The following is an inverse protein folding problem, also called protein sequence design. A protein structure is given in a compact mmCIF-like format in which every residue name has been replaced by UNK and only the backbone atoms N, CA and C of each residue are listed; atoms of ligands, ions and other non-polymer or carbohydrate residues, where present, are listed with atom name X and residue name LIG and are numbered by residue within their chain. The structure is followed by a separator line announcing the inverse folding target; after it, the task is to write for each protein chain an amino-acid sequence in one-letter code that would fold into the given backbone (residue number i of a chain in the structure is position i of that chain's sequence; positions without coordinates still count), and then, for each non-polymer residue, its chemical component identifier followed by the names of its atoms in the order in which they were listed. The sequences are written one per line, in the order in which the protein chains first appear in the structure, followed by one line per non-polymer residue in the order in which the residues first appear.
data_IF_428827458274
#
_entry.id   IF_428827458274
#
_cell.length_a   1.000
_cell.length_b   1.000
_cell.length_c   1.000
_cell.angle_alpha   90.00
_cell.angle_beta   90.00
_cell.angle_gamma   90.00
#
_symmetry.space_group_name_H-M   'P 1'
#
loop_
_entity.id
_entity.type
_entity.pdbx_description
1 polymer ?
#
# COMPACT_ATOMS: atom_id res chain seq x y z
N UNK A 1 14.01 -47.80 -16.41
CA UNK A 1 13.45 -46.63 -16.74
C UNK A 1 13.51 -45.90 -15.00
N UNK A 2 14.48 -44.77 -15.00
CA UNK A 2 15.35 -44.01 -13.65
C UNK A 2 14.18 -43.03 -13.01
N UNK A 3 13.86 -42.91 -12.16
CA UNK A 3 13.28 -42.01 -11.62
C UNK A 3 14.24 -41.03 -11.16
N UNK A 4 14.39 -39.54 -11.75
CA UNK A 4 14.99 -38.37 -11.68
C UNK A 4 14.72 -38.20 -10.36
N UNK A 5 15.55 -37.83 -9.58
CA UNK A 5 15.40 -37.00 -7.63
C UNK A 5 15.71 -35.00 -8.33
N UNK A 6 14.64 -34.75 -8.39
CA UNK A 6 14.82 -33.38 -7.89
C UNK A 6 15.24 -32.93 -6.28
N UNK A 7 16.29 -32.27 -6.58
CA UNK A 7 16.73 -32.36 -4.74
C UNK A 7 16.20 -30.90 -4.55
N UNK A 8 15.35 -31.10 -3.16
CA UNK A 8 14.90 -29.89 -2.44
C UNK A 8 16.49 -28.79 -2.17
N UNK A 9 16.15 -27.70 -2.75
CA UNK A 9 17.57 -26.74 -1.64
C UNK A 9 16.83 -26.30 -0.94
N UNK A 10 17.49 -26.57 0.36
CA UNK A 10 17.08 -26.34 1.68
C UNK A 10 17.76 -24.75 1.81
N UNK A 11 17.12 -23.87 1.85
CA UNK A 11 17.83 -22.29 2.62
C UNK A 11 17.88 -22.75 4.07
N UNK A 12 18.92 -22.51 3.79
CA UNK A 12 19.51 -22.95 5.74
C UNK A 12 19.76 -21.25 5.67
N UNK A 13 18.62 -20.53 6.84
CA UNK A 13 18.73 -19.61 7.89
C UNK A 13 20.23 -19.71 8.56
N UNK A 14 21.37 -19.24 8.10
CA UNK A 14 22.83 -19.31 8.75
C UNK A 14 22.09 -17.62 10.08
N UNK A 15 21.72 -18.13 10.97
CA UNK A 15 22.29 -16.69 12.00
C UNK A 15 23.43 -16.68 11.99
N UNK A 16 23.82 -15.36 11.79
CA UNK A 16 25.04 -14.76 12.10
C UNK A 16 24.98 -14.05 13.52
N UNK A 17 25.05 -14.68 14.89
CA UNK A 17 25.84 -13.95 15.84
C UNK A 17 27.15 -13.07 15.38
N UNK A 18 26.71 -11.79 15.38
CA UNK A 18 27.18 -10.79 15.54
C UNK A 18 27.84 -10.28 16.85
N UNK A 19 28.66 -10.24 17.60
CA UNK A 19 29.17 -9.71 18.85
C UNK A 19 29.07 -8.07 18.64
N UNK A 20 28.00 -7.51 19.44
CA UNK A 20 27.76 -6.10 19.78
C UNK A 20 29.30 -5.17 20.41
N UNK A 21 29.51 -4.34 19.80
CA UNK A 21 29.99 -3.64 20.54
C UNK A 21 29.55 -2.21 20.78
N UNK A 22 29.07 -1.86 22.16
CA UNK A 22 27.95 -0.83 22.59
C UNK A 22 28.47 0.20 22.28
N UNK A 23 27.50 1.09 22.01
CA UNK A 23 27.30 2.65 21.58
C UNK A 23 26.18 2.79 22.23
N UNK A 24 26.02 3.45 23.28
CA UNK A 24 24.92 4.28 23.94
C UNK A 24 24.24 5.32 22.90
N UNK A 25 23.34 5.11 22.09
CA UNK A 25 22.71 6.00 21.38
C UNK A 25 21.37 5.84 22.09
N UNK A 26 20.24 7.25 22.27
CA UNK A 26 18.79 7.13 22.13
C UNK A 26 18.57 6.31 20.93
N UNK A 27 17.93 5.29 21.03
CA UNK A 27 17.03 5.17 19.90
C UNK A 27 15.86 5.49 19.79
N UNK A 28 16.02 6.35 18.16
CA UNK A 28 14.80 6.94 18.16
C UNK A 28 13.01 5.86 18.15
N UNK A 29 12.40 6.17 18.73
CA UNK A 29 11.48 5.47 18.51
C UNK A 29 10.64 5.34 16.88
N UNK A 30 10.36 4.25 16.79
CA UNK A 30 9.97 4.57 15.45
C UNK A 30 7.83 4.77 16.01
N UNK A 31 7.64 5.90 15.00
CA UNK A 31 6.22 6.78 15.11
C UNK A 31 5.32 6.16 14.42
N UNK A 32 4.14 6.17 14.86
CA UNK A 32 3.23 5.86 14.12
C UNK A 32 2.71 7.16 13.72
N UNK A 33 2.55 7.35 12.34
CA UNK A 33 1.81 8.54 11.53
C UNK A 33 0.69 9.14 12.06
N UNK A 34 0.01 10.04 12.85
CA UNK A 34 -0.68 10.92 13.25
C UNK A 34 -1.75 11.08 11.90
N UNK A 35 -1.95 10.33 10.88
CA UNK A 35 -3.20 10.97 10.11
C UNK A 35 -4.08 9.45 9.86
N UNK A 36 -5.26 9.84 10.00
CA UNK A 36 -6.31 8.59 9.40
C UNK A 36 -6.12 6.78 9.11
N UNK A 37 -4.54 6.73 9.19
CA UNK A 37 -4.19 5.42 8.51
C UNK A 37 -4.52 4.63 9.28
N UNK A 38 -5.08 3.93 9.05
CA UNK A 38 -5.62 2.48 9.23
C UNK A 38 -4.42 1.63 9.48
N UNK A 39 -4.37 0.88 10.33
CA UNK A 39 -3.58 -0.30 10.41
C UNK A 39 -2.52 -0.40 9.31
N UNK A 40 -1.30 0.54 9.02
CA UNK A 40 -1.14 0.54 7.66
C UNK A 40 0.99 -0.10 7.56
N UNK A 41 1.95 0.27 6.72
CA UNK A 41 2.64 -0.48 6.37
C UNK A 41 3.51 0.33 7.88
N UNK A 42 4.48 -0.26 8.50
CA UNK A 42 5.42 -0.32 9.16
C UNK A 42 6.36 0.92 8.50
N UNK A 43 6.54 1.92 9.04
CA UNK A 43 7.23 3.01 8.57
C UNK A 43 8.78 2.44 9.11
N UNK A 44 9.11 1.62 8.25
CA UNK A 44 10.66 1.83 8.49
C UNK A 44 11.41 3.10 8.43
N UNK A 45 12.15 2.58 9.63
CA UNK A 45 13.11 3.85 10.59
C UNK A 45 12.98 5.29 9.72
N UNK A 46 12.58 5.90 10.22
CA UNK A 46 12.07 7.12 9.50
C UNK A 46 13.29 8.01 9.64
N UNK A 47 13.88 8.87 8.64
CA UNK A 47 15.11 9.55 8.80
C UNK A 47 15.34 10.22 9.92
N UNK A 48 16.66 10.26 10.37
CA UNK A 48 17.10 10.61 11.90
C UNK A 48 17.19 11.89 12.02
N UNK A 49 16.53 12.84 11.10
CA UNK A 49 16.09 13.82 11.31
C UNK A 49 14.98 14.44 10.56
N UNK A 50 13.61 13.53 10.04
CA UNK A 50 12.61 14.27 9.94
C UNK A 50 11.92 14.35 11.27
N UNK A 51 11.32 15.33 10.81
CA UNK A 51 10.07 15.86 11.79
C UNK A 51 9.36 14.63 12.31
N UNK A 52 9.06 14.98 13.62
CA UNK A 52 8.26 13.56 14.37
C UNK A 52 7.06 14.11 14.31
N UNK A 53 6.19 12.72 13.98
CA UNK A 53 4.41 13.13 14.26
C UNK A 53 4.35 13.09 15.57
N UNK A 54 3.71 13.79 16.09
CA UNK A 54 3.03 13.75 17.32
C UNK A 54 1.83 12.56 17.74
N UNK A 55 2.88 12.59 18.97
CA UNK A 55 1.84 11.13 19.87
C UNK A 55 0.43 10.82 19.42
N UNK A 56 0.05 9.53 19.03
CA UNK A 56 -0.98 9.04 18.57
C UNK A 56 -1.98 9.28 19.53
N UNK A 57 -3.43 10.35 19.44
CA UNK A 57 -4.68 9.99 20.36
C UNK A 57 -5.22 8.49 20.12
N UNK A 58 -5.79 8.49 21.67
CA UNK A 58 -6.46 7.28 21.79
C UNK A 58 -8.14 7.71 22.19
N UNK A 59 -8.78 6.93 21.56
CA UNK A 59 -10.75 6.96 22.19
C UNK A 59 -10.42 6.62 23.64
N UNK A 60 -9.41 5.78 23.89
CA UNK A 60 -10.10 5.42 25.18
C UNK A 60 -8.22 5.32 26.44
N UNK A 61 -7.80 6.45 25.63
CA UNK A 61 -6.85 6.74 26.39
C UNK A 61 -5.85 6.07 26.54
N UNK A 62 -5.35 5.33 28.04
CA UNK A 62 -3.84 4.50 28.61
C UNK A 62 -4.92 3.51 28.89
N UNK A 63 -5.98 3.45 29.09
CA UNK A 63 -6.60 2.29 29.50
C UNK A 63 -6.47 2.36 31.06
N UNK A 64 -6.59 3.07 31.98
CA UNK A 64 -6.10 3.25 33.09
C UNK A 64 -4.51 3.32 33.44
N UNK A 65 -4.00 3.70 32.56
CA UNK A 65 -2.36 3.06 32.88
C UNK A 65 -2.00 1.61 31.84
N UNK A 66 -3.14 1.00 32.02
CA UNK A 66 -2.53 -0.40 31.30
C UNK A 66 -1.45 -0.34 29.68
N UNK A 67 -2.04 0.70 28.94
CA UNK A 67 -1.00 1.12 27.75
C UNK A 67 0.26 1.13 28.06
N UNK A 68 0.71 2.29 29.03
CA UNK A 68 1.55 3.02 29.40
C UNK A 68 2.72 1.56 29.82
N UNK A 69 1.81 1.34 30.76
CA UNK A 69 2.79 -0.25 31.28
C UNK A 69 3.26 -1.18 30.30
N UNK A 70 2.55 -1.47 29.34
CA UNK A 70 3.04 -2.26 28.10
C UNK A 70 3.67 -1.64 27.21
N UNK A 71 3.51 -0.83 27.17
CA UNK A 71 4.46 0.44 26.07
C UNK A 71 5.46 0.57 26.81
N UNK A 72 6.00 0.91 28.17
CA UNK A 72 7.26 1.01 28.88
C UNK A 72 8.00 -0.64 29.07
N UNK A 73 7.23 -1.65 28.86
CA UNK A 73 7.77 -2.91 29.06
C UNK A 73 8.43 -3.60 27.36
N UNK A 74 7.82 -2.47 26.32
CA UNK A 74 8.21 -3.51 24.89
C UNK A 74 7.39 -3.77 24.10
N UNK A 75 6.00 -3.55 24.36
CA UNK A 75 4.66 -4.08 23.84
C UNK A 75 3.94 -3.28 23.67
N UNK A 76 3.45 -2.37 22.42
CA UNK A 76 3.04 -1.59 21.93
C UNK A 76 1.51 -2.62 21.41
N UNK A 77 0.20 -2.25 21.78
CA UNK A 77 -1.13 -2.53 21.20
C UNK A 77 -1.81 -1.34 20.48
N UNK A 78 -1.69 -1.44 19.25
CA UNK A 78 -2.91 -0.49 18.55
C UNK A 78 -3.87 -1.27 17.55
N UNK A 79 -5.17 -0.68 18.63
CA UNK A 79 -6.55 -1.39 17.94
C UNK A 79 -7.18 -0.09 17.32
N UNK A 80 -7.75 -0.41 15.79
CA UNK A 80 -8.46 0.88 14.62
C UNK A 80 -9.99 0.35 14.43
N UNK A 81 -10.55 1.37 14.21
CA UNK A 81 -11.93 1.14 13.30
C UNK A 81 -11.43 2.02 12.10
N UNK A 82 -11.67 1.55 10.59
CA UNK A 82 -12.05 2.44 9.81
C UNK A 82 -13.20 2.05 9.18
N UNK A 83 -13.99 3.01 8.36
CA UNK A 83 -15.23 3.21 8.02
C UNK A 83 -15.05 4.07 7.02
N UNK A 84 -15.81 3.45 5.71
CA UNK A 84 -15.72 4.04 4.44
C UNK A 84 -17.09 3.76 3.44
N UNK A 85 -18.02 4.97 3.40
CA UNK A 85 -19.72 5.10 3.00
C UNK A 85 -19.17 5.80 1.40
N UNK A 86 -19.84 5.32 0.61
CA UNK A 86 -19.67 6.08 -1.01
C UNK A 86 -21.13 6.07 -1.47
N UNK A 87 -21.40 6.45 -2.26
CA UNK A 87 -22.72 6.75 -3.15
C UNK A 87 -22.23 7.33 -4.27
N UNK A 88 -22.97 7.11 -5.49
CA UNK A 88 -22.67 7.55 -6.82
C UNK A 88 -23.86 7.95 -7.39
N UNK A 89 -23.88 8.80 -8.05
CA UNK A 89 -25.01 9.34 -9.24
C UNK A 89 -23.81 8.97 -10.62
N UNK A 90 -24.24 8.87 -11.55
CA UNK A 90 -24.02 8.32 -12.88
C UNK A 90 -23.80 6.55 -12.99
N UNK A 91 -22.40 6.48 -14.08
CA UNK A 91 -21.63 5.50 -13.92
C UNK A 91 -22.77 4.48 -15.16
N UNK A 92 -22.68 3.18 -15.07
CA UNK A 92 -23.62 1.98 -15.30
C UNK A 92 -24.89 2.47 -14.30
N UNK A 93 -25.02 1.86 -13.28
CA UNK A 93 -25.86 1.89 -11.87
C UNK A 93 -25.85 3.02 -10.95
N UNK A 94 -26.73 3.31 -10.38
CA UNK A 94 -26.30 3.95 -9.12
C UNK A 94 -26.91 3.62 -7.89
N UNK A 95 -26.15 3.70 -6.73
CA UNK A 95 -26.37 2.77 -5.16
C UNK A 95 -25.48 3.73 -4.53
N UNK A 96 -25.42 2.96 -3.11
CA UNK A 96 -24.61 3.08 -2.13
C UNK A 96 -23.92 2.00 -1.29
N UNK A 97 -22.54 1.99 -0.97
CA UNK A 97 -22.14 1.15 -0.18
C UNK A 97 -21.55 1.30 1.35
N UNK A 98 -21.19 0.61 2.22
CA UNK A 98 -20.01 0.44 3.32
C UNK A 98 -19.17 -0.30 2.89
N UNK A 99 -17.91 -0.21 3.65
CA UNK A 99 -16.82 -0.68 3.89
C UNK A 99 -16.06 -0.63 5.09
N UNK A 100 -16.27 -1.45 5.87
CA UNK A 100 -15.39 -1.30 7.30
C UNK A 100 -14.37 -2.23 7.14
N UNK A 101 -13.73 -1.53 8.59
CA UNK A 101 -12.02 -2.61 8.63
C UNK A 101 -11.89 -2.16 10.18
N UNK A 102 -11.80 -3.45 10.88
CA UNK A 102 -10.99 -3.52 12.34
C UNK A 102 -10.31 -4.04 12.32
N UNK A 103 -8.86 -3.08 12.94
CA UNK A 103 -7.63 -3.90 12.87
C UNK A 103 -6.93 -4.08 14.36
N UNK A 104 -6.17 -5.23 14.47
CA UNK A 104 -5.03 -5.16 15.64
C UNK A 104 -3.75 -5.53 15.57
N UNK A 105 -2.91 -4.45 15.90
CA UNK A 105 -1.31 -4.38 15.59
C UNK A 105 -0.77 -4.73 16.78
N UNK A 106 0.27 -5.59 17.27
CA UNK A 106 1.16 -5.33 18.28
C UNK A 106 2.32 -5.84 18.03
N UNK A 107 3.31 -4.90 18.36
CA UNK A 107 4.42 -4.80 18.08
C UNK A 107 5.20 -4.62 19.72
N UNK A 108 6.53 -5.36 18.68
CA UNK A 108 7.24 -5.87 20.44
C UNK A 108 8.87 -5.75 20.19
N UNK A 109 9.64 -4.51 21.07
CA UNK A 109 10.36 -4.16 21.38
C UNK A 109 11.55 -5.13 22.27
N UNK A 110 12.35 -5.83 21.55
CA UNK A 110 12.87 -7.31 22.25
C UNK A 110 14.49 -6.51 23.01
N UNK A 111 14.31 -5.56 22.84
CA UNK A 111 15.34 -4.46 23.55
C UNK A 111 15.09 -4.54 25.16
N UNK A 112 13.55 -3.72 25.10
CA UNK A 112 12.93 -3.51 26.51
C UNK A 112 12.34 -4.92 26.99
N UNK A 113 12.40 -5.75 26.10
CA UNK A 113 11.80 -6.97 26.88
C UNK A 113 12.92 -8.20 27.05
N UNK A 114 13.79 -8.56 26.89
CA UNK A 114 15.11 -9.54 26.34
C UNK A 114 16.55 -8.81 26.79
N UNK A 115 16.44 -7.42 26.22
CA UNK A 115 17.77 -6.62 25.73
C UNK A 115 18.53 -7.26 24.97
N UNK A 116 18.02 -7.76 23.68
CA UNK A 116 18.38 -7.96 22.23
C UNK A 116 17.69 -6.54 21.71
N UNK A 117 18.82 -6.07 21.16
CA UNK A 117 18.87 -4.85 20.70
C UNK A 117 18.81 -4.53 19.23
N UNK A 118 17.90 -3.44 18.83
CA UNK A 118 17.56 -3.29 17.49
C UNK A 118 16.56 -4.28 16.75
N UNK A 119 16.50 -5.60 17.20
CA UNK A 119 14.92 -6.73 17.26
C UNK A 119 13.78 -6.15 17.67
N UNK A 120 12.72 -5.85 16.57
CA UNK A 120 11.35 -5.61 17.03
C UNK A 120 10.86 -6.73 16.09
N UNK A 121 9.59 -6.83 16.38
CA UNK A 121 8.76 -7.97 15.80
C UNK A 121 7.00 -7.86 15.35
N UNK A 122 6.18 -7.72 14.35
CA UNK A 122 5.36 -6.75 14.21
C UNK A 122 3.97 -7.96 13.62
N UNK A 123 3.08 -7.68 14.28
CA UNK A 123 1.75 -8.65 13.63
C UNK A 123 0.73 -7.96 13.87
N UNK A 124 -0.19 -8.50 12.60
CA UNK A 124 -1.18 -7.41 12.50
C UNK A 124 -2.32 -8.43 11.50
N UNK A 125 -3.38 -8.50 12.45
CA UNK A 125 -4.89 -9.00 11.86
C UNK A 125 -5.95 -8.33 11.92
N UNK A 126 -7.16 -8.38 10.78
CA UNK A 126 -7.85 -7.19 10.53
C UNK A 126 -9.31 -8.31 10.25
N UNK A 127 -10.31 -7.47 10.56
CA UNK A 127 -11.48 -8.16 10.52
C UNK A 127 -12.00 -6.88 9.04
N UNK A 128 -12.67 -7.65 7.93
CA UNK A 128 -12.76 -6.86 6.60
C UNK A 128 -14.35 -6.89 6.66
N UNK A 129 -15.22 -5.96 6.42
CA UNK A 129 -16.54 -5.89 6.00
C UNK A 129 -17.44 -5.11 4.80
N UNK A 130 -18.28 -5.24 4.04
CA UNK A 130 -18.83 -4.42 3.38
C UNK A 130 -18.82 -4.85 1.67
N UNK A 131 -18.83 -4.01 1.12
CA UNK A 131 -18.75 -3.95 -0.38
C UNK A 131 -18.52 -2.59 -1.27
N UNK A 132 -17.99 -2.34 -2.72
CA UNK A 132 -17.33 -1.30 -3.05
C UNK A 132 -18.42 -0.74 -3.74
N UNK A 133 -18.57 0.63 -3.77
CA UNK A 133 -19.22 1.40 -4.82
C UNK A 133 -19.17 1.65 -6.13
N UNK A 134 -17.75 1.53 -6.08
CA UNK A 134 -17.31 1.42 -7.80
C UNK A 134 -17.47 -0.07 -8.78
N UNK A 135 -17.65 -0.82 -8.03
CA UNK A 135 -18.83 -1.83 -8.44
C UNK A 135 -19.83 -1.92 -9.08
N UNK A 136 -20.97 -0.96 -8.84
CA UNK A 136 -22.22 -0.93 -8.48
C UNK A 136 -22.02 0.34 -10.31
N UNK A 137 -21.28 1.43 -10.38
CA UNK A 137 -20.83 2.47 -11.57
C UNK A 137 -20.60 1.92 -12.43
N UNK A 138 -20.20 0.37 -12.38
CA UNK A 138 -19.51 -0.47 -13.69
C UNK A 138 -17.43 -0.25 -13.48
N UNK A 139 -16.81 0.57 -12.65
CA UNK A 139 -15.65 0.68 -12.09
C UNK A 139 -15.40 -0.47 -11.54
N UNK A 140 -14.31 -1.38 -12.19
CA UNK A 140 -13.52 -2.29 -11.72
C UNK A 140 -11.94 -2.58 -11.40
N UNK A 141 -11.42 -1.50 -12.26
CA UNK A 141 -9.86 -0.85 -12.00
C UNK A 141 -9.42 -0.04 -10.75
N UNK A 142 -10.60 1.02 -9.82
CA UNK A 142 -10.37 2.42 -9.31
C UNK A 142 -11.09 2.01 -8.36
N UNK A 143 -11.21 1.27 -7.43
CA UNK A 143 -12.27 1.07 -6.04
C UNK A 143 -12.05 2.68 -5.23
N UNK A 144 -13.84 3.07 -5.39
CA UNK A 144 -14.08 4.57 -4.29
C UNK A 144 -13.28 4.17 -2.56
N UNK A 145 -13.45 3.38 -2.42
CA UNK A 145 -13.29 2.39 -1.14
C UNK A 145 -11.83 1.63 -1.17
N UNK A 146 -10.81 2.36 -0.40
CA UNK A 146 -9.52 1.36 0.00
C UNK A 146 -10.36 0.36 0.77
N UNK A 147 -10.15 -0.14 1.59
CA UNK A 147 -10.75 -1.04 2.74
C UNK A 147 -10.97 -2.38 1.69
N UNK A 148 -11.75 -2.36 0.47
CA UNK A 148 -12.10 -3.26 -0.17
C UNK A 148 -10.95 -3.50 -1.61
N UNK A 149 -10.14 -2.09 -1.48
CA UNK A 149 -9.20 -2.50 -2.75
C UNK A 149 -8.24 -4.19 -2.80
N UNK A 150 -7.85 -4.87 -2.16
CA UNK A 150 -7.79 -6.54 -1.96
C UNK A 150 -8.26 -7.04 -0.89
N UNK A 151 -8.32 -7.88 -1.14
CA UNK A 151 -8.36 -9.09 0.42
C UNK A 151 -10.18 -9.04 0.60
N UNK A 152 -11.26 -8.67 0.06
CA UNK A 152 -12.62 -8.53 0.08
C UNK A 152 -12.92 -8.82 1.71
N UNK A 153 -14.40 -9.26 1.85
CA UNK A 153 -14.85 -9.87 3.22
C UNK A 153 -13.82 -10.55 3.86
N UNK A 154 -13.95 -10.60 5.01
CA UNK A 154 -13.07 -11.51 6.18
C UNK A 154 -13.42 -11.39 7.49
N UNK A 155 -13.34 -12.76 8.01
CA UNK A 155 -13.86 -12.32 9.44
C UNK A 155 -12.87 -12.42 10.55
N UNK A 156 -11.30 -12.47 10.28
CA UNK A 156 -10.25 -12.58 10.57
C UNK A 156 -9.09 -13.16 9.77
N UNK A 157 -8.42 -11.78 9.05
CA UNK A 157 -7.23 -11.99 8.18
C UNK A 157 -5.81 -11.44 8.62
N UNK A 158 -5.14 -12.19 8.40
CA UNK A 158 -3.67 -12.38 9.06
C UNK A 158 -3.25 -11.35 7.57
N UNK A 159 -3.13 -9.92 8.12
CA UNK A 159 -2.36 -9.00 7.34
C UNK A 159 -0.36 -9.16 7.19
N UNK A 160 0.17 -9.26 7.99
CA UNK A 160 1.96 -9.25 8.41
C UNK A 160 1.86 -9.98 9.83
N UNK A 161 2.91 -11.06 9.51
CA UNK A 161 4.05 -11.37 10.75
C UNK A 161 5.82 -11.15 10.45
N UNK A 162 6.42 -10.39 10.90
CA UNK A 162 7.53 -10.14 10.54
C UNK A 162 8.24 -9.82 11.48
N UNK A 163 9.79 -9.88 11.51
CA UNK A 163 10.75 -9.51 12.58
C UNK A 163 11.85 -8.49 11.42
N UNK A 164 11.83 -7.18 12.30
CA UNK A 164 13.01 -6.72 11.51
C UNK A 164 14.16 -6.24 12.96
N UNK A 165 15.19 -6.11 12.33
CA UNK A 165 16.46 -5.41 13.23
C UNK A 165 17.38 -4.41 12.82
N UNK A 166 17.74 -3.38 13.07
CA UNK A 166 18.65 -1.96 13.07
C UNK A 166 19.56 -2.39 13.61
N UNK A 167 20.45 -2.45 12.84
CA UNK A 167 22.35 -2.96 12.84
C UNK A 167 22.89 -1.29 12.62
N UNK A 168 23.94 -1.61 13.60
CA UNK A 168 25.27 -0.26 13.27
C UNK A 168 24.43 0.95 13.87
N UNK A 169 23.83 1.43 14.69
CA UNK A 169 22.87 2.09 14.87
C UNK A 169 21.70 2.70 14.03
N UNK A 170 21.72 1.52 13.20
CA UNK A 170 19.88 2.19 12.44
C UNK A 170 20.67 2.72 10.36
N UNK A 171 22.05 2.03 10.69
CA UNK A 171 22.18 2.41 9.13
C UNK A 171 22.00 1.50 8.43
N UNK A 172 21.81 -0.42 9.07
CA UNK A 172 21.33 -1.07 8.56
C UNK A 172 19.86 -1.70 9.00
N UNK A 173 19.00 -1.99 8.24
CA UNK A 173 17.33 -2.17 8.86
C UNK A 173 17.25 -3.73 7.91
N UNK A 174 17.16 -5.27 8.36
CA UNK A 174 16.99 -6.01 7.84
C UNK A 174 15.23 -6.37 8.50
N UNK A 175 14.53 -6.59 7.43
CA UNK A 175 12.90 -7.07 7.84
C UNK A 175 13.31 -8.56 7.05
N UNK A 176 12.52 -9.66 8.01
CA UNK A 176 11.80 -10.85 7.03
C UNK A 176 10.77 -11.34 8.00
N UNK A 177 9.65 -11.88 7.03
CA UNK A 177 8.45 -12.82 7.86
C UNK A 177 7.51 -13.04 6.35
N UNK A 178 6.29 -12.60 7.12
CA UNK A 178 5.20 -12.42 6.10
C UNK A 178 4.70 -10.89 5.99
N UNK A 179 5.24 -10.55 4.92
CA UNK A 179 4.68 -8.78 4.78
C UNK A 179 4.11 -8.47 2.84
N UNK A 180 3.67 -7.62 3.77
CA UNK A 180 3.32 -7.01 2.06
C UNK A 180 4.31 -5.98 1.28
N UNK A 181 5.20 -6.81 0.14
CA UNK A 181 6.13 -5.81 -0.13
C UNK A 181 6.34 -4.40 -0.48
N UNK A 182 4.75 -3.87 -1.21
CA UNK A 182 4.36 -2.42 -1.04
C UNK A 182 4.22 -1.76 0.24
N UNK A 183 4.46 -2.45 1.23
CA UNK A 183 4.74 -1.99 2.36
C UNK A 183 5.83 -0.71 2.93
N UNK A 184 6.88 -1.58 2.28
CA UNK A 184 8.07 -0.76 2.45
C UNK A 184 8.10 -0.42 1.07
N UNK A 185 8.33 -1.05 -0.13
CA UNK A 185 8.27 -0.24 -1.51
C UNK A 185 7.44 0.42 -1.88
N UNK A 186 7.77 1.22 -2.61
CA UNK A 186 6.51 2.68 -3.08
C UNK A 186 5.51 3.05 -2.31
N UNK A 187 6.22 3.06 -0.83
CA UNK A 187 4.93 3.47 -0.17
C UNK A 187 5.47 4.74 0.29
N UNK A 188 3.90 5.67 0.88
CA UNK A 188 4.20 7.00 1.27
C UNK A 188 3.15 7.11 2.34
N UNK A 189 3.17 7.86 4.06
CA UNK A 189 2.25 7.19 4.68
C UNK A 189 1.52 8.53 4.47
N UNK A 190 1.43 9.31 3.57
CA UNK A 190 0.64 10.56 3.35
C UNK A 190 -0.40 10.14 2.12
N UNK A 191 -0.14 8.69 1.75
CA UNK A 191 -1.54 8.42 0.75
C UNK A 191 -2.59 7.97 0.94
N UNK A 192 -2.86 7.68 2.68
CA UNK A 192 -4.46 7.11 3.19
C UNK A 192 -5.02 8.81 3.74
N UNK A 193 -4.27 9.51 3.71
CA UNK A 193 -4.96 10.87 3.56
C UNK A 193 -5.97 11.30 2.48
N UNK A 194 -6.20 10.14 1.82
CA UNK A 194 -7.64 10.30 1.18
C UNK A 194 -8.45 8.58 0.72
N UNK A 195 -9.57 8.18 0.24
CA UNK A 195 -10.42 7.32 0.36
C UNK A 195 -10.10 6.40 -1.02
N UNK A 196 -10.16 6.96 -2.01
CA UNK A 196 -9.42 6.03 -3.13
C UNK A 196 -8.76 5.70 -3.27
N UNK A 197 -8.98 4.50 -3.78
CA UNK A 197 -7.47 3.27 -3.61
C UNK A 197 -6.84 3.71 -5.23
N UNK A 198 -7.41 4.21 -5.65
CA UNK A 198 -5.74 4.72 -6.76
C UNK A 198 -4.68 4.87 -6.05
N UNK A 199 -4.73 5.31 -4.92
CA UNK A 199 -2.98 6.22 -4.14
C UNK A 199 -3.48 5.74 -3.02
N UNK A 200 -4.58 5.47 -1.65
CA UNK A 200 -4.66 4.74 -0.86
C UNK A 200 -4.35 3.37 -0.83
N UNK A 201 -3.33 2.95 0.55
CA UNK A 201 -2.74 1.70 0.23
C UNK A 201 -1.35 2.00 -0.77
N UNK A 202 -1.27 2.25 -1.83
CA UNK A 202 -0.39 2.42 -2.79
C UNK A 202 -0.74 2.65 -4.12
N UNK A 203 -0.10 3.09 -4.90
CA UNK A 203 -0.45 3.40 -6.20
C UNK A 203 -1.02 2.20 -6.84
N UNK A 204 -2.37 2.16 -7.42
CA UNK A 204 -2.91 1.59 -8.07
C UNK A 204 -2.16 0.23 -8.88
N UNK A 205 -1.35 0.82 -9.72
CA UNK A 205 -0.77 0.13 -11.09
C UNK A 205 0.04 -0.86 -10.67
N UNK A 206 0.78 -0.85 -9.33
CA UNK A 206 1.92 -1.92 -8.89
C UNK A 206 1.16 -3.27 -8.59
N UNK A 207 0.25 -3.30 -7.78
CA UNK A 207 -0.50 -4.43 -7.39
C UNK A 207 -1.49 -4.70 -8.11
N UNK A 208 -2.22 -4.10 -9.54
CA UNK A 208 -2.66 -4.64 -10.56
C UNK A 208 -1.98 -5.26 -11.53
N UNK A 209 -0.80 -4.52 -11.84
CA UNK A 209 -0.31 -4.64 -12.89
C UNK A 209 1.05 -6.38 -13.06
N UNK A 210 1.02 -6.37 -11.31
CA UNK A 210 1.81 -7.54 -10.68
C UNK A 210 1.13 -8.65 -9.63
N UNK A 211 1.31 -9.57 -9.75
CA UNK A 211 0.66 -10.48 -8.05
C UNK A 211 2.11 -10.33 -7.10
N UNK A 212 3.33 -10.13 -8.38
CA UNK A 212 4.29 -9.78 -7.19
C UNK A 212 4.26 -8.90 -6.77
N UNK A 213 3.64 -7.77 -6.93
CA UNK A 213 4.14 -6.52 -5.73
C UNK A 213 2.82 -6.60 -5.31
N UNK A 214 3.16 -7.56 -4.07
CA UNK A 214 2.05 -7.46 -3.30
C UNK A 214 1.55 -6.73 -1.80
N UNK A 215 0.27 -5.92 -1.78
CA UNK A 215 0.03 -5.12 -1.48
C UNK A 215 -1.18 -5.28 0.30
N UNK A 216 -0.91 -4.44 0.71
CA UNK A 216 -2.23 -4.92 1.85
C UNK A 216 -3.36 -4.34 1.72
N UNK A 217 -4.14 -5.74 2.58
CA UNK A 217 -3.53 -6.26 3.47
C UNK A 217 -3.25 -7.82 2.99
N UNK A 218 -2.79 -8.33 1.90
CA UNK A 218 -2.67 -9.96 1.69
C UNK A 218 -1.06 -9.42 1.60
N UNK A 219 -0.02 -10.36 2.33
CA UNK A 219 1.36 -10.63 2.48
C UNK A 219 1.54 -12.17 1.87
N UNK A 220 3.11 -11.88 1.20
CA UNK A 220 3.69 -13.46 1.22
C UNK A 220 5.02 -13.61 1.74
N UNK A 221 5.75 -14.44 1.57
CA UNK A 221 6.91 -15.01 2.73
C UNK A 221 7.72 -13.85 1.65
N UNK A 222 8.44 -12.98 2.38
CA UNK A 222 9.59 -12.26 2.09
C UNK A 222 10.81 -11.69 3.04
N UNK A 223 11.71 -10.69 2.46
CA UNK A 223 12.75 -9.89 3.35
C UNK A 223 12.91 -8.64 2.57
N UNK A 224 13.71 -7.60 2.94
CA UNK A 224 14.27 -6.57 2.20
C UNK A 224 15.82 -6.33 3.62
N UNK A 225 16.30 -5.90 3.31
CA UNK A 225 17.42 -5.09 3.46
C UNK A 225 17.74 -3.51 2.49
N UNK A 226 17.68 -2.68 4.06
CA UNK A 226 17.73 -1.35 3.67
C UNK A 226 18.84 -0.69 4.21
N UNK A 227 19.67 -0.14 3.50
CA UNK A 227 21.16 0.73 4.17
C UNK A 227 20.68 2.21 3.93
N UNK A 228 21.11 2.98 4.98
CA UNK A 228 21.46 4.32 4.89
C UNK A 228 23.28 4.83 4.62
N UNK A 229 23.42 5.44 3.68
CA UNK A 229 24.49 5.84 4.04
C UNK A 229 24.51 7.02 4.12
N UNK A 230 23.99 8.12 4.27
CA UNK A 230 23.71 9.05 5.05
C UNK A 230 21.79 9.56 6.07
N UNK A 231 22.18 10.17 6.88
CA UNK A 231 20.88 10.76 7.62
C UNK A 231 19.62 11.26 6.42
N UNK A 232 19.78 11.36 5.44
CA UNK A 232 18.78 11.88 4.17
C UNK A 232 18.62 10.68 3.26
N UNK A 233 19.35 9.86 2.83
CA UNK A 233 19.55 8.55 1.69
C UNK A 233 19.26 7.49 2.34
N UNK A 234 18.40 6.71 1.42
CA UNK A 234 19.27 4.59 1.75
C UNK A 234 18.33 4.21 0.09
N UNK A 235 19.17 3.36 0.13
CA UNK A 235 19.11 1.93 -0.59
C UNK A 235 18.62 0.64 -0.17
N UNK A 236 17.86 0.16 -0.77
CA UNK A 236 16.91 -1.21 0.11
C UNK A 236 16.79 -2.01 -1.22
N UNK A 237 16.47 -3.27 -1.34
CA UNK A 237 16.36 -4.43 -2.00
C UNK A 237 15.43 -5.09 -1.68
N UNK A 238 15.02 -6.01 -1.49
CA UNK A 238 13.93 -7.36 -1.39
C UNK A 238 14.27 -8.47 -1.99
N UNK A 239 13.61 -9.48 -1.21
CA UNK A 239 13.45 -10.79 -2.23
C UNK A 239 11.73 -11.27 -2.07
N UNK A 240 10.78 -11.20 -2.63
CA UNK A 240 9.49 -11.76 -1.95
C UNK A 240 8.81 -13.42 -3.29
N UNK A 241 8.15 -13.90 -2.05
CA UNK A 241 7.47 -14.65 -2.60
C UNK A 241 6.11 -14.23 -4.16
N UNK A 242 6.44 -14.56 -5.51
CA UNK A 242 5.15 -14.74 -5.86
C UNK A 242 4.26 -16.16 -5.74
N UNK A 243 2.88 -15.56 -5.38
CA UNK A 243 2.30 -16.85 -5.37
C UNK A 243 1.06 -16.41 -5.96
N UNK A 244 0.51 -17.38 -6.98
CA UNK A 244 0.18 -17.02 -8.56
C UNK A 244 -1.81 -17.15 -7.62
N UNK A 245 -1.84 -17.56 -6.66
CA UNK A 245 -2.80 -17.85 -5.70
C UNK A 245 -3.42 -16.72 -4.98
N UNK A 246 -2.72 -16.05 -4.29
CA UNK A 246 -3.20 -14.80 -3.48
C UNK A 246 -4.01 -14.13 -3.68
N UNK A 247 -4.83 -14.08 -4.52
CA UNK A 247 -6.20 -13.15 -4.94
C UNK A 247 -7.03 -14.07 -5.38
N UNK A 248 -6.34 -15.77 -5.76
CA UNK A 248 -7.72 -16.19 -6.59
C UNK A 248 -8.39 -17.57 -5.48
N UNK A 249 -8.02 -17.32 -4.65
CA UNK A 249 -8.26 -18.39 -3.46
C UNK A 249 -8.60 -18.12 -2.31
N UNK A 250 -10.30 -17.78 -2.17
CA UNK A 250 -11.25 -18.18 -1.26
C UNK A 250 -10.74 -18.03 0.65
N UNK A 251 -9.60 -19.36 0.32
CA UNK A 251 -9.42 -19.58 1.45
C UNK A 251 -7.37 -18.77 1.76
N UNK A 252 -7.23 -17.82 0.84
CA UNK A 252 -6.32 -16.62 0.72
C UNK A 252 -6.75 -15.28 1.54
N UNK A 253 -8.63 -15.22 1.79
CA UNK A 253 -8.79 -14.28 2.12
C UNK A 253 -8.87 -14.03 3.69
N UNK A 254 -8.34 -15.27 4.57
CA UNK A 254 -8.18 -15.08 5.59
C UNK A 254 -6.64 -15.09 5.68
N UNK A 255 -5.98 -15.43 5.32
CA UNK A 255 -4.40 -15.01 4.50
C UNK A 255 -3.78 -15.80 5.84
N UNK A 256 -4.31 -17.17 6.62
CA UNK A 256 -3.78 -17.97 7.30
C UNK A 256 -2.82 -19.50 6.53
N UNK A 257 -2.76 -19.05 5.41
CA UNK A 257 -2.06 -20.15 5.04
C UNK A 257 -0.48 -20.11 4.53
N UNK A 258 0.45 -20.57 5.36
CA UNK A 258 1.80 -19.94 5.47
C UNK A 258 2.29 -21.08 4.21
N UNK A 259 1.70 -21.87 4.14
CA UNK A 259 2.30 -22.88 2.66
C UNK A 259 2.91 -21.50 1.43
N UNK A 260 4.02 -22.31 0.86
CA UNK A 260 4.66 -21.97 -0.18
C UNK A 260 3.51 -22.35 -1.84
N UNK A 261 2.59 -23.24 -1.17
CA UNK A 261 1.90 -23.83 -2.44
C UNK A 261 1.21 -22.63 -3.24
N UNK A 262 1.21 -22.78 -4.81
CA UNK A 262 1.35 -21.70 -5.77
C UNK A 262 2.86 -20.83 -5.89
N UNK A 263 3.65 -20.80 -5.49
CA UNK A 263 5.16 -19.85 -5.36
C UNK A 263 5.03 -20.49 -6.56
N UNK A 264 5.72 -19.44 -7.69
CA UNK A 264 6.23 -20.09 -8.89
C UNK A 264 7.11 -18.89 -9.38
N UNK A 265 7.80 -17.72 -8.53
CA UNK A 265 8.30 -16.91 -8.50
C UNK A 265 9.18 -16.48 -7.20
N UNK A 266 9.94 -15.01 -7.80
CA UNK A 266 10.58 -14.50 -6.66
C UNK A 266 10.52 -13.03 -7.23
N UNK A 267 9.92 -11.63 -6.69
CA UNK A 267 9.81 -10.50 -7.00
C UNK A 267 11.05 -9.74 -6.40
N UNK A 268 11.57 -9.15 -7.04
CA UNK A 268 13.20 -8.38 -6.62
C UNK A 268 12.79 -6.91 -7.04
N UNK A 269 12.11 -5.99 -5.86
CA UNK A 269 12.69 -4.66 -5.75
C UNK A 269 13.72 -4.50 -5.39
N UNK A 270 13.88 -3.09 -6.02
CA UNK A 270 14.98 -2.33 -5.94
C UNK A 270 14.63 -1.03 -5.53
N UNK A 271 14.87 0.55 -4.40
CA UNK A 271 14.69 1.27 -4.42
C UNK A 271 15.52 2.13 -4.06
N UNK A 272 15.80 3.56 -4.37
CA UNK A 272 16.72 4.25 -3.57
C UNK A 272 16.26 5.28 -3.36
N UNK A 273 16.23 6.49 -1.97
CA UNK A 273 15.19 7.72 -1.80
C UNK A 273 16.64 8.59 -1.50
N UNK A 274 16.03 9.68 -1.41
CA UNK A 274 16.60 11.09 -0.74
C UNK A 274 15.35 11.65 -0.27
N UNK A 275 15.48 12.00 1.31
CA UNK A 275 14.55 12.32 2.41
C UNK A 275 15.85 13.94 2.80
N UNK A 276 15.42 15.15 2.29
CA UNK A 276 15.97 16.07 2.83
C UNK A 276 14.77 16.77 3.43
N UNK A 277 15.86 17.42 4.48
CA UNK A 277 14.93 18.88 5.27
C UNK A 277 15.40 20.31 4.59
N UNK A 278 14.38 20.49 3.87
CA UNK A 278 14.74 22.13 2.82
C UNK A 278 14.53 23.51 3.98
N UNK A 279 15.29 24.20 4.12
CA UNK A 279 15.88 25.37 4.25
C UNK A 279 15.21 25.45 5.69
N UNK A 280 14.88 26.89 6.21
CA UNK A 280 15.58 27.89 7.48
C UNK A 280 13.53 26.68 8.10
N UNK A 281 12.60 26.20 7.80
CA UNK A 281 11.59 26.28 7.73
C UNK A 281 11.12 24.51 8.28
N UNK A 282 12.32 24.27 7.90
CA UNK A 282 12.84 22.50 8.19
C UNK A 282 11.60 21.65 7.06
N UNK A 283 11.47 21.88 5.84
CA UNK A 283 10.17 21.32 5.54
C UNK A 283 10.67 19.81 4.73
N UNK A 284 10.17 18.99 4.88
CA UNK A 284 10.18 17.26 5.16
C UNK A 284 10.27 17.43 3.30
N UNK A 285 11.00 16.25 2.72
CA UNK A 285 10.30 15.78 1.52
C UNK A 285 10.91 14.40 0.98
N UNK A 286 10.52 13.48 0.61
CA UNK A 286 10.74 11.98 0.16
C UNK A 286 10.81 12.22 -1.52
N UNK A 287 12.28 11.37 -2.05
CA UNK A 287 11.94 11.16 -3.31
C UNK A 287 12.50 10.34 -3.54
N UNK A 288 11.88 8.98 -4.28
CA UNK A 288 11.93 7.50 -4.46
C UNK A 288 12.26 7.34 -6.05
N UNK A 289 13.21 6.47 -6.45
CA UNK A 289 13.42 5.55 -7.66
C UNK A 289 13.32 4.28 -7.45
N UNK A 290 12.52 3.51 -8.37
CA UNK A 290 12.49 2.00 -8.27
C UNK A 290 12.28 0.99 -8.95
N UNK A 291 12.36 -0.01 -8.80
CA UNK A 291 11.94 -0.77 -10.44
C UNK A 291 11.89 -2.49 -9.31
N UNK A 292 11.18 -2.89 -10.21
CA UNK A 292 10.66 -4.37 -9.76
C UNK A 292 10.81 -5.25 -11.14
N UNK A 293 11.26 -6.61 -10.63
CA UNK A 293 11.29 -7.68 -11.82
C UNK A 293 11.14 -9.17 -10.71
N UNK A 294 9.52 -9.36 -11.50
CA UNK A 294 9.09 -10.54 -10.95
C UNK A 294 9.81 -12.29 -11.78
N UNK A 295 10.36 -12.73 -11.63
CA UNK A 295 11.17 -14.24 -12.38
C UNK A 295 9.95 -15.19 -12.52
N UNK A 296 8.80 -14.77 -12.26
CA UNK A 296 7.64 -15.93 -12.24
C UNK A 296 7.57 -15.44 -14.20
N UNK A 297 7.16 -16.60 -14.76
CA UNK A 297 6.54 -17.00 -16.31
C UNK A 297 4.99 -16.74 -16.06
N UNK A 298 4.73 -15.34 -16.39
CA UNK A 298 3.40 -13.83 -16.58
C UNK A 298 2.90 -14.68 -17.91
N UNK A 299 1.68 -14.86 -18.23
CA UNK A 299 0.79 -14.80 -19.09
C UNK A 299 0.37 -13.70 -19.56
N UNK A 300 0.67 -13.25 -20.89
CA UNK A 300 0.76 -11.99 -21.64
C UNK A 300 -0.95 -12.10 -22.35
N UNK A 301 -1.32 -11.13 -23.08
CA UNK A 301 -2.55 -10.82 -24.10
C UNK A 301 -2.52 -12.00 -25.43
N UNK A 302 -3.48 -12.53 -26.11
CA UNK A 302 -3.16 -12.72 -27.55
C UNK A 302 -3.11 -11.68 -28.05
N UNK A 303 -2.27 -12.06 -29.58
CA UNK A 303 -2.13 -11.25 -30.68
C UNK A 303 -3.47 -11.21 -31.52
N UNK A 304 -4.21 -12.31 -31.93
CA UNK A 304 -4.95 -12.62 -32.78
C UNK A 304 -5.63 -13.10 -32.94
N UNK A 305 -6.79 -13.38 -33.34
CA UNK A 305 -7.87 -14.64 -34.04
C UNK A 305 -7.16 -16.36 -33.90
N UNK A 306 -6.10 -16.25 -34.42
CA UNK A 306 -5.39 -17.44 -34.75
C UNK A 306 -5.08 -17.92 -33.59
N UNK A 307 -4.02 -16.77 -32.59
CA UNK A 307 -3.51 -17.47 -31.25
C UNK A 307 -5.03 -17.88 -30.37
N UNK A 308 -6.36 -16.74 -30.46
CA UNK A 308 -7.10 -17.14 -29.30
C UNK A 308 -7.81 -18.96 -30.14
N UNK A 309 -8.08 -18.82 -31.25
CA UNK A 309 -8.03 -19.93 -31.61
C UNK A 309 -7.26 -21.58 -31.41
N UNK A 310 -6.07 -20.75 -31.31
CA UNK A 310 -4.79 -21.88 -30.98
C UNK A 310 -4.54 -22.10 -29.34
N UNK A 311 -5.19 -21.31 -28.20
CA UNK A 311 -5.03 -21.29 -26.98
C UNK A 311 -3.37 -20.62 -26.91
N UNK A 312 -2.76 -20.36 -27.25
CA UNK A 312 -1.15 -19.97 -27.29
C UNK A 312 -1.05 -18.71 -26.46
N UNK A 313 -0.99 -18.15 -25.35
CA UNK A 313 -0.49 -16.75 -25.04
C UNK A 313 1.02 -16.40 -24.89
N UNK A 314 1.29 -15.42 -25.24
CA UNK A 314 2.84 -15.26 -24.84
C UNK A 314 3.55 -15.52 -23.58
N UNK A 315 4.02 -15.51 -23.07
CA UNK A 315 4.61 -15.67 -21.64
C UNK A 315 5.92 -14.90 -21.43
N UNK A 316 6.25 -14.34 -20.05
CA UNK A 316 7.56 -13.83 -19.88
C UNK A 316 7.89 -13.26 -19.10
N UNK A 317 8.49 -12.55 -18.20
CA UNK A 317 8.54 -11.89 -16.16
C UNK A 317 8.19 -10.31 -16.71
N UNK A 318 7.96 -9.75 -15.78
CA UNK A 318 7.25 -8.28 -15.90
C UNK A 318 8.24 -7.59 -15.47
N UNK A 319 8.29 -6.31 -15.57
CA UNK A 319 9.29 -5.43 -14.52
C UNK A 319 8.37 -4.36 -14.85
N UNK A 320 8.43 -3.69 -13.47
CA UNK A 320 8.00 -2.41 -12.91
C UNK A 320 8.73 -1.39 -12.46
N UNK A 321 8.12 0.41 -12.64
CA UNK A 321 9.25 1.17 -12.54
C UNK A 321 8.42 2.25 -11.72
N UNK A 322 9.50 2.52 -11.21
CA UNK A 322 8.00 4.26 -9.70
C UNK A 322 9.23 4.89 -9.54
N UNK A 323 8.80 6.40 -9.81
CA UNK A 323 9.22 7.74 -9.65
C UNK A 323 8.18 8.27 -8.26
N UNK A 324 8.15 8.33 -7.34
CA UNK A 324 7.76 9.33 -6.36
C UNK A 324 8.16 10.23 -5.56
N UNK A 325 7.57 11.32 -5.24
CA UNK A 325 8.21 12.65 -4.93
C UNK A 325 6.86 12.94 -3.71
N UNK A 326 6.93 13.78 -2.62
CA UNK A 326 6.11 14.11 -1.60
C UNK A 326 7.40 15.34 -1.12
N UNK A 327 6.79 16.91 -1.06
CA UNK A 327 7.48 17.52 -0.69
C UNK A 327 6.79 18.67 0.35
N UNK A 328 7.02 18.96 1.55
CA UNK A 328 6.60 20.20 2.50
C UNK A 328 6.95 21.38 1.86
N UNK A 329 5.86 22.11 1.03
CA UNK A 329 6.46 23.55 0.20
C UNK A 329 6.37 24.57 1.27
N UNK A 330 5.38 24.54 2.51
CA UNK A 330 4.85 25.73 2.89
C UNK A 330 4.76 25.05 4.48
N UNK A 331 5.10 25.97 5.53
CA UNK A 331 4.84 25.55 6.75
C UNK A 331 3.85 26.32 7.37
N UNK A 332 2.82 26.01 7.86
CA UNK A 332 1.50 27.52 8.29
C UNK A 332 1.59 27.51 9.55
N UNK A 333 2.27 26.22 10.87
CA UNK A 333 2.11 26.17 12.13
C UNK A 333 3.37 25.74 12.87
N UNK A 334 3.25 25.66 14.10
CA UNK A 334 4.57 25.10 14.43
C UNK A 334 4.22 23.59 14.71
N UNK A 335 3.56 22.85 14.26
CA UNK A 335 3.65 21.67 14.03
C UNK A 335 3.91 21.11 13.19
N UNK A 336 4.53 19.40 13.00
CA UNK A 336 5.51 18.86 12.30
C UNK A 336 4.55 18.79 10.65
N UNK A 337 3.53 18.49 10.99
CA UNK A 337 2.45 18.04 9.74
C UNK A 337 2.08 19.40 9.18
N UNK A 338 2.55 20.85 10.12
CA UNK A 338 1.67 21.73 9.80
C UNK A 338 1.83 22.48 8.72
N UNK A 339 1.81 22.78 7.58
CA UNK A 339 1.51 22.99 6.11
C UNK A 339 0.90 22.53 4.71
N UNK A 340 1.48 22.93 3.75
CA UNK A 340 1.00 22.49 2.33
C UNK A 340 2.56 21.39 1.80
N UNK A 341 1.49 19.92 1.54
CA UNK A 341 3.02 19.13 1.21
C UNK A 341 2.37 18.86 0.00
N UNK A 342 3.04 18.81 -1.14
CA UNK A 342 2.52 18.29 -2.84
C UNK A 342 3.08 17.10 -2.95
N UNK A 343 2.63 16.41 -3.13
CA UNK A 343 2.78 14.96 -3.78
C UNK A 343 3.03 14.65 -5.17
N UNK A 344 3.67 13.40 -5.72
CA UNK A 344 3.82 13.38 -7.11
C UNK A 344 4.00 12.52 -7.83
N UNK A 345 3.68 11.08 -8.39
CA UNK A 345 4.20 10.12 -9.13
C UNK A 345 3.97 9.73 -10.01
N UNK A 346 5.04 8.85 -11.17
CA UNK A 346 5.25 8.20 -11.99
C UNK A 346 5.51 6.79 -11.98
N UNK A 347 4.38 5.99 -12.46
CA UNK A 347 4.30 4.48 -12.46
C UNK A 347 4.18 3.83 -13.65
N UNK A 348 5.11 2.97 -14.26
CA UNK A 348 5.34 2.18 -15.47
C UNK A 348 5.32 0.10 -15.38
N UNK A 349 4.44 -0.30 -15.90
CA UNK A 349 4.71 -1.93 -15.80
C UNK A 349 4.57 -2.02 -17.75
N UNK A 350 5.17 -3.27 -17.62
CA UNK A 350 5.34 -4.12 -19.18
C UNK A 350 3.96 -4.29 -19.71
N UNK A 351 3.37 -3.61 -20.07
CA UNK A 351 2.13 -3.44 -21.04
C UNK A 351 2.14 -4.41 -21.77
N UNK A 352 2.54 -5.62 -22.51
CA UNK A 352 2.79 -6.53 -23.31
C UNK A 352 2.42 -8.00 -22.09
N UNK A 353 2.30 -7.93 -20.94
CA UNK A 353 2.11 -8.87 -19.64
C UNK A 353 0.91 -8.37 -18.77
N UNK A 354 1.23 -6.95 -18.16
CA UNK A 354 0.08 -6.04 -17.69
C UNK A 354 -1.20 -5.78 -17.91
N UNK A 355 -1.99 -5.65 -17.21
CA UNK A 355 -3.33 -4.71 -17.42
C UNK A 355 -3.32 -3.60 -17.60
N UNK A 356 -2.62 -2.88 -16.87
CA UNK A 356 -1.91 -1.38 -16.75
C UNK A 356 -0.72 -1.08 -17.31
N UNK A 357 -0.68 0.42 -18.62
CA UNK A 357 0.89 0.35 -18.68
C UNK A 357 1.30 1.78 -17.78
N UNK A 358 0.52 2.72 -17.84
CA UNK A 358 1.11 3.55 -17.10
C UNK A 358 0.19 3.93 -15.98
N UNK A 359 0.97 4.96 -15.09
CA UNK A 359 -0.28 5.72 -13.73
C UNK A 359 0.38 6.96 -13.36
N UNK A 360 -0.30 8.05 -13.42
CA UNK A 360 0.48 9.02 -13.07
C UNK A 360 -0.66 10.05 -11.85
N UNK A 361 0.11 10.13 -11.03
CA UNK A 361 -0.69 11.14 -9.95
C UNK A 361 -0.60 12.32 -9.56
N UNK A 362 -1.27 13.41 -8.85
CA UNK A 362 -0.69 14.23 -7.85
C UNK A 362 -1.72 14.38 -7.07
N UNK A 363 -1.30 15.34 -5.89
CA UNK A 363 -1.83 15.72 -4.75
C UNK A 363 -1.44 16.68 -4.35
N UNK A 364 -2.04 17.24 -3.06
CA UNK A 364 -1.95 18.19 -2.16
C UNK A 364 -2.80 18.02 -1.29
N UNK A 365 -1.46 18.18 0.06
CA UNK A 365 -2.60 18.35 1.91
C UNK A 365 -2.06 19.92 2.49
N UNK A 366 -2.93 20.42 2.68
CA UNK A 366 -2.88 21.31 3.34
C UNK A 366 -3.45 20.86 4.80
N UNK A 367 -2.46 20.82 5.77
CA UNK A 367 -2.80 19.92 7.10
C UNK A 367 -2.45 21.71 8.15
N UNK A 368 -3.65 21.83 8.95
CA UNK A 368 -3.65 22.84 9.97
C UNK A 368 -3.88 24.43 9.68
N UNK A 369 -4.59 24.29 8.04
CA UNK A 369 -4.77 25.56 7.01
C UNK A 369 -5.91 26.41 8.11
N UNK A 370 -6.57 26.15 8.82
CA UNK A 370 -7.43 26.47 9.46
C UNK A 370 -7.11 27.00 11.16
N UNK A 371 -6.83 27.81 11.85
CA UNK A 371 -6.17 28.21 13.05
C UNK A 371 -6.94 27.64 14.44
N UNK A 372 -9.04 27.73 13.70
CA UNK A 372 -9.41 27.16 14.38
C UNK A 372 -9.49 26.22 15.02
N UNK A 373 -9.18 25.35 13.97
CA UNK A 373 -8.72 23.85 13.96
C UNK A 373 -7.39 22.95 13.17
N UNK A 374 -6.53 23.75 14.01
CA UNK A 374 -5.36 23.45 13.79
C UNK A 374 -4.89 21.57 13.39
N UNK A 375 -5.35 21.07 13.62
CA UNK A 375 -5.59 19.45 13.19
C UNK A 375 -6.51 18.92 12.47
N UNK A 376 -7.21 20.18 11.76
CA UNK A 376 -7.83 19.74 10.54
C UNK A 376 -6.69 19.58 9.02
N UNK A 377 -7.56 18.82 7.83
CA UNK A 377 -6.82 18.53 6.95
C UNK A 377 -7.33 18.58 5.45
N UNK A 378 -7.23 19.13 4.57
CA UNK A 378 -7.73 19.15 2.95
C UNK A 378 -6.99 18.58 2.41
N UNK A 379 -7.58 17.90 1.45
CA UNK A 379 -6.58 17.15 0.25
C UNK A 379 -7.68 17.34 -0.82
N UNK A 380 -6.37 17.44 -2.20
CA UNK A 380 -7.01 17.08 -3.60
C UNK A 380 -6.11 16.37 -4.37
N UNK A 381 -6.49 15.46 -4.69
CA UNK A 381 -6.02 14.45 -5.80
C UNK A 381 -6.40 14.77 -6.97
N UNK A 382 -5.59 13.91 -8.27
CA UNK A 382 -5.70 13.97 -9.02
C UNK A 382 -4.64 12.64 -10.01
N UNK A 383 -5.31 11.05 -10.03
CA UNK A 383 -4.74 10.12 -10.78
C UNK A 383 -5.07 10.03 -12.13
N UNK A 384 -4.33 9.73 -12.90
CA UNK A 384 -4.73 9.14 -14.38
C UNK A 384 -3.91 7.76 -14.91
N UNK A 385 -4.55 6.75 -15.32
CA UNK A 385 -4.02 5.57 -15.38
C UNK A 385 -4.40 4.52 -16.90
N UNK A 386 -3.58 4.85 -17.34
CA UNK A 386 -3.67 3.86 -18.64
C UNK A 386 -3.82 1.98 -19.01
N UNK A 387 -4.51 1.19 -19.72
CA UNK A 387 -4.64 0.22 -19.93
C UNK A 387 -3.74 -0.20 -20.69
N UNK A 388 -3.23 -1.22 -20.25
CA UNK A 388 -2.02 -1.54 -21.59
C UNK A 388 -2.90 -1.83 -23.01
N UNK A 389 -2.42 -1.42 -24.09
CA UNK A 389 -2.80 -1.43 -25.59
C UNK A 389 -3.06 -3.16 -25.76
N UNK A 390 -1.87 -3.88 -25.30
CA UNK A 390 -1.95 -5.32 -25.62
C UNK A 390 -3.19 -5.89 -25.18
N UNK A 391 -3.29 -5.38 -24.19
CA UNK A 391 -4.68 -5.89 -23.34
C UNK A 391 -6.23 -5.22 -24.36
N UNK A 392 -5.84 -3.85 -24.38
CA UNK A 392 -7.43 -3.49 -25.44
C UNK A 392 -7.05 -3.76 -26.57
N UNK A 393 -6.22 -4.74 -27.26
CA UNK A 393 -5.86 -5.14 -28.77
C UNK A 393 -7.16 -6.25 -28.42
N UNK A 394 -6.14 -7.31 -27.38
CA UNK A 394 -7.23 -8.49 -27.35
C UNK A 394 -8.87 -8.40 -26.83
N UNK A 395 -9.23 -7.48 -26.35
CA UNK A 395 -10.87 -7.26 -26.40
C UNK A 395 -11.57 -6.49 -27.56
N UNK A 396 -10.32 -5.69 -28.08
CA UNK A 396 -11.12 -5.51 -29.80
C UNK A 396 -11.34 -7.02 -30.68
N UNK A 397 -10.30 -7.89 -29.98
CA UNK A 397 -10.27 -8.93 -30.95
C UNK A 397 -11.72 -10.12 -30.50
N UNK A 398 -12.24 -10.13 -28.92
CA UNK A 398 -12.88 -10.39 -28.27
C UNK A 398 -14.69 -10.02 -28.90
N UNK A 399 -14.62 -8.67 -28.96
CA UNK A 399 -15.88 -7.89 -29.26
C UNK A 399 -15.94 -8.38 -30.99
N UNK A 400 -15.00 -8.72 -31.66
CA UNK A 400 -15.18 -8.84 -33.02
C UNK A 400 -15.57 -10.10 -33.19
N UNK A 401 -14.81 -11.05 -32.23
CA UNK A 401 -15.65 -12.41 -32.52
C UNK A 401 -16.86 -13.12 -31.51
N UNK A 402 -17.21 -11.74 -31.38
CA UNK A 402 -18.49 -11.98 -29.88
C UNK A 402 -17.96 -13.07 -29.54
N UNK A 403 -17.07 -12.94 -28.76
CA UNK A 403 -16.56 -13.58 -26.95
C UNK A 403 -16.51 -12.44 -26.33
N UNK A 404 -16.83 -13.10 -24.86
CA UNK A 404 -17.06 -12.20 -24.18
C UNK A 404 -15.62 -11.45 -23.26
N UNK A 405 -16.02 -10.31 -23.30
CA UNK A 405 -14.71 -9.27 -23.21
C UNK A 405 -13.93 -9.60 -21.80
N UNK A 406 -12.16 -9.52 -21.66
CA UNK A 406 -11.44 -10.05 -21.40
C UNK A 406 -11.83 -9.49 -19.95
N UNK A 407 -10.75 -9.60 -18.74
CA UNK A 407 -11.26 -8.60 -17.69
C UNK A 407 -12.81 -8.43 -17.16
N UNK A 408 -13.83 -8.73 -17.97
CA UNK A 408 -15.25 -8.89 -17.23
C UNK A 408 -15.49 -7.16 -18.00
N UNK A 409 -14.86 -6.83 -18.83
CA UNK A 409 -15.11 -5.18 -19.53
C UNK A 409 -16.26 -5.42 -20.47
N UNK A 410 -17.30 -4.60 -20.21
CA UNK A 410 -18.47 -4.23 -21.32
C UNK A 410 -17.57 -3.73 -22.82
N UNK A 411 -16.93 -3.02 -23.37
CA UNK A 411 -16.26 -2.52 -24.20
C UNK A 411 -14.37 -2.86 -23.99
N UNK A 412 -13.96 -1.94 -24.87
CA UNK A 412 -12.70 -1.70 -24.90
C UNK A 412 -11.93 -0.59 -24.18
N UNK A 413 -10.96 -1.29 -23.30
CA UNK A 413 -10.43 -0.02 -22.23
C UNK A 413 -9.32 0.82 -22.98
N UNK A 414 -9.25 1.64 -22.33
CA UNK A 414 -8.55 2.71 -22.36
C UNK A 414 -7.49 3.80 -21.56
N UNK A 415 -8.06 4.41 -21.20
CA UNK A 415 -7.37 5.40 -19.61
C UNK A 415 -8.61 5.81 -19.03
N UNK A 416 -8.45 6.13 -17.38
CA UNK A 416 -9.43 6.76 -16.97
C UNK A 416 -8.59 8.06 -16.16
N UNK A 417 -9.42 9.25 -15.53
CA UNK A 417 -8.67 9.88 -14.69
C UNK A 417 -9.77 10.01 -13.41
N UNK A 418 -9.66 10.21 -12.36
CA UNK A 418 -10.07 10.24 -10.98
C UNK A 418 -9.62 11.39 -10.58
N UNK A 419 -10.76 12.35 -10.17
CA UNK A 419 -10.42 13.80 -8.61
C UNK A 419 -10.85 12.92 -7.59
N UNK A 420 -10.51 13.17 -6.80
CA UNK A 420 -10.75 13.27 -5.12
C UNK A 420 -10.23 14.94 -4.45
N UNK A 421 -11.53 15.24 -3.76
CA UNK A 421 -11.45 15.85 -2.70
C UNK A 421 -11.86 15.83 -1.17
N UNK A 422 -11.69 15.84 -0.14
CA UNK A 422 -11.85 15.63 1.06
C UNK A 422 -11.20 17.01 1.82
N UNK A 423 -11.92 16.56 3.25
CA UNK A 423 -11.81 17.18 4.64
C UNK A 423 -11.66 16.44 5.50
N UNK A 424 -10.17 16.54 5.99
CA UNK A 424 -10.52 15.36 7.37
C UNK A 424 -10.26 16.62 8.71
N UNK A 425 -11.49 15.94 9.23
CA UNK A 425 -11.84 16.58 10.52
C UNK A 425 -10.92 16.07 11.33
N UNK A 426 -10.48 16.54 12.78
CA UNK A 426 -10.24 15.65 13.46
C UNK A 426 -10.98 16.51 14.96
N UNK A 427 -11.94 15.54 15.24
CA UNK A 427 -12.94 15.24 16.44
C UNK A 427 -12.54 15.25 17.55
N UNK A 428 -10.95 14.50 17.79
CA UNK A 428 -10.01 14.48 18.86
C UNK A 428 -10.04 13.12 19.54
N UNK A 429 -8.98 13.21 20.45
CA UNK A 429 -8.90 11.35 21.27
C UNK A 429 -9.21 10.42 20.33
N UNK A 430 -8.37 10.93 19.09
CA UNK A 430 -8.10 9.51 18.26
C UNK A 430 -9.25 8.95 16.91
N UNK A 431 -10.27 10.28 17.18
CA UNK A 431 -10.93 10.25 16.35
C UNK A 431 -11.36 10.96 15.07
N UNK A 432 -11.32 10.78 13.76
CA UNK A 432 -11.66 11.41 12.59
C UNK A 432 -12.32 11.26 11.85
N UNK A 433 -12.94 12.19 10.88
CA UNK A 433 -14.22 12.57 10.36
C UNK A 433 -13.90 13.29 8.61
N UNK A 434 -13.79 12.10 7.08
CA UNK A 434 -13.51 12.95 6.49
C UNK A 434 -14.87 12.35 5.69
N UNK A 435 -15.40 13.54 5.37
CA UNK A 435 -16.38 13.99 3.80
C UNK A 435 -15.16 13.99 2.91
N UNK A 436 -15.79 13.11 1.85
CA UNK A 436 -14.97 13.06 0.67
C UNK A 436 -16.05 12.88 -0.65
N UNK A 437 -15.11 13.55 -1.80
CA UNK A 437 -15.95 13.71 -2.59
C UNK A 437 -15.20 12.80 -4.23
N UNK A 438 -15.51 12.49 -4.94
CA UNK A 438 -14.86 11.64 -6.02
C UNK A 438 -15.38 12.34 -7.16
N UNK A 439 -14.69 12.26 -8.52
CA UNK A 439 -15.41 11.92 -9.90
C UNK A 439 -14.78 11.31 -10.93
N UNK A 440 -14.96 10.36 -11.62
CA UNK A 440 -14.18 9.59 -12.16
C UNK A 440 -15.31 9.60 -13.98
N UNK A 441 -13.99 9.69 -14.37
CA UNK A 441 -13.76 10.18 -15.82
C UNK A 441 -13.91 9.05 -16.48
N UNK A 442 -14.52 8.25 -17.14
CA UNK A 442 -14.89 7.26 -18.12
C UNK A 442 -14.41 5.70 -17.25
N UNK A 443 -15.32 5.59 -15.82
CA UNK A 443 -15.32 4.68 -15.33
C UNK A 443 -14.85 3.03 -16.14
N UNK A 444 -13.75 2.14 -15.17
CA UNK A 444 -13.02 1.09 -15.89
C UNK A 444 -12.60 1.44 -16.78
N UNK A 445 -12.11 2.92 -17.31
CA UNK A 445 -11.29 3.63 -18.34
C UNK A 445 -11.93 2.90 -19.53
N UNK A 446 -13.23 2.79 -19.67
CA UNK A 446 -14.02 2.73 -20.78
C UNK A 446 -15.16 4.24 -21.02
N UNK A 447 -15.04 4.07 -22.46
CA UNK A 447 -15.91 5.22 -23.32
C UNK A 447 -17.26 5.13 -23.36
N UNK A 448 -17.73 3.88 -23.04
CA UNK A 448 -19.00 3.22 -23.01
C UNK A 448 -20.16 3.41 -21.59
N UNK A 449 -19.44 3.64 -20.40
CA UNK A 449 -19.67 3.38 -19.24
C UNK A 449 -19.72 5.65 -19.03
N UNK A 450 -21.10 5.64 -18.46
CA UNK A 450 -20.93 7.28 -18.40
C UNK A 450 -19.91 8.03 -17.07
N UNK A 451 -19.76 8.91 -16.70
CA UNK A 451 -18.90 9.78 -15.51
C UNK A 451 -19.75 9.52 -14.50
N UNK A 452 -19.07 9.37 -13.45
CA UNK A 452 -19.26 8.93 -12.32
C UNK A 452 -19.07 9.88 -10.90
N UNK A 453 -19.93 10.55 -10.72
CA UNK A 453 -19.67 11.51 -9.04
C UNK A 453 -20.00 10.41 -8.24
N UNK A 454 -19.13 10.59 -7.13
CA UNK A 454 -19.28 9.99 -5.38
C UNK A 454 -19.39 10.88 -4.74
N UNK A 455 -20.33 10.49 -3.71
CA UNK A 455 -20.19 11.61 -2.33
C UNK A 455 -20.09 10.23 -1.39
N UNK A 456 -19.13 10.65 -0.21
CA UNK A 456 -19.06 9.44 0.57
C UNK A 456 -18.29 10.55 1.82
N UNK A 457 -18.29 9.34 2.95
CA UNK A 457 -16.76 10.04 3.93
C UNK A 457 -16.34 8.75 4.39
N UNK A 458 -15.03 9.03 4.89
CA UNK A 458 -14.10 7.91 5.68
C UNK A 458 -13.94 8.66 7.08
N UNK A 459 -14.06 7.65 8.13
CA UNK A 459 -14.28 7.49 9.21
C UNK A 459 -13.16 6.72 10.15
N UNK A 460 -12.20 7.43 10.53
CA UNK A 460 -11.10 6.58 11.39
C UNK A 460 -11.26 7.03 13.31
N UNK A 461 -11.38 5.62 14.12
CA UNK A 461 -11.26 5.85 15.29
C UNK A 461 -10.22 4.87 15.78
N UNK A 462 -8.88 5.63 16.46
CA UNK A 462 -8.00 5.13 17.17
C UNK A 462 -8.39 4.04 18.61
N UNK A 463 -8.40 3.13 19.16
CA UNK A 463 -8.85 2.81 20.54
C UNK A 463 -7.79 2.89 21.61
#
# INVERSE_FOLDING_TARGET
MPKSAVGYASVACAALLAASIGVPGDLARAQTPNSGVSIGPSEGLAAPNAPQAPPAEHLFGTWGGVRTKLENAGINITADWVSEVAGNTGGAQQGATYAGQVGLQVDADWNKLLHIPGLQTHVVVVNRQGSLDSTIFGDHLNPTQEIYGAGGNAGIHFVYGYAEEALLGGQVNIAVGRMPLLNDFAASPLYCNFMNNSLCGNPKLLPSADIGMSSYPDSVWGGRVRVRPTAQTYIQIGAYEVNQTLYGNKYFRSNFDFSSAGSNGVEIPVEVAYEPVIGAANLPGHYKLGFGYDSARNQGFFSSLQAINAGVRPTGNKTEYWALADQMVYRNGPGSLDGISLLAGYLHADGSLSNYNDEVYVAALDHGFWRARPQDQIGLLVTYASVSSALAREQRLDLNAGLPVLGGATGVQGHSVILEANYNIHVGNGVDFAPDFQYYFRPNAQGNIKDAAVFGFKSHVNF
#
